data_IF_200308329456
#
_entry.id   IF_200308329456
#
_cell.length_a   1.000
_cell.length_b   1.000
_cell.length_c   1.000
_cell.angle_alpha   90.00
_cell.angle_beta   90.00
_cell.angle_gamma   90.00
#
_symmetry.space_group_name_H-M   'P 1'
#
loop_
_entity.id
_entity.type
_entity.pdbx_description
1 polymer ?
#
# COMPACT_ATOMS: atom_id res chain seq x y z
N UNK A 1 71.01 -63.92 10.62
CA UNK A 1 68.97 -63.49 10.38
C UNK A 1 68.76 -62.72 10.95
N UNK A 2 68.06 -61.67 10.43
CA UNK A 2 67.33 -60.47 11.17
C UNK A 2 65.99 -60.49 10.46
N UNK A 3 65.22 -61.02 11.91
CA UNK A 3 63.75 -60.93 11.32
C UNK A 3 62.95 -58.94 11.24
N UNK A 4 62.80 -59.08 10.57
CA UNK A 4 61.73 -57.78 9.79
C UNK A 4 60.15 -57.81 10.09
N UNK A 5 59.98 -57.58 11.85
CA UNK A 5 58.31 -57.13 11.79
C UNK A 5 57.46 -56.06 11.16
N UNK A 6 56.93 -56.70 9.96
CA UNK A 6 55.78 -55.53 9.42
C UNK A 6 54.72 -54.92 10.46
N UNK A 7 55.01 -53.86 10.77
CA UNK A 7 53.52 -52.93 11.31
C UNK A 7 52.64 -53.06 10.36
N UNK A 8 52.10 -53.34 10.19
CA UNK A 8 50.25 -52.88 9.88
C UNK A 8 49.89 -51.83 10.53
N UNK A 9 49.62 -50.95 10.21
CA UNK A 9 48.79 -49.10 10.68
C UNK A 9 47.33 -49.22 9.87
N UNK A 10 46.32 -49.49 10.88
CA UNK A 10 45.17 -49.64 10.38
C UNK A 10 44.51 -48.32 10.49
N UNK A 11 44.37 -47.71 9.50
CA UNK A 11 43.53 -46.13 9.52
C UNK A 11 42.25 -45.87 9.25
N UNK A 12 41.44 -46.27 10.87
CA UNK A 12 40.57 -46.33 10.64
C UNK A 12 39.54 -44.49 10.39
N UNK A 13 39.54 -44.62 9.21
CA UNK A 13 38.43 -43.64 8.40
C UNK A 13 37.38 -43.34 8.90
N UNK A 14 37.20 -42.11 9.93
CA UNK A 14 35.32 -41.71 10.22
C UNK A 14 34.86 -40.98 9.01
N UNK A 15 33.97 -41.17 8.54
CA UNK A 15 33.18 -40.62 8.11
C UNK A 15 32.29 -40.28 8.71
N UNK A 16 32.84 -38.49 8.92
CA UNK A 16 31.45 -37.63 9.44
C UNK A 16 30.73 -37.48 8.30
N UNK A 17 29.63 -37.74 8.66
CA UNK A 17 28.12 -37.45 8.01
C UNK A 17 27.43 -36.37 8.42
N UNK A 18 27.63 -35.19 7.77
CA UNK A 18 26.76 -33.69 8.16
C UNK A 18 25.51 -34.80 8.13
N UNK A 19 24.66 -34.02 9.18
CA UNK A 19 23.39 -34.39 9.81
C UNK A 19 23.09 -32.84 9.02
N UNK A 20 22.61 -32.85 7.77
CA UNK A 20 21.70 -32.29 6.68
C UNK A 20 20.39 -32.11 8.07
N UNK A 21 20.40 -31.74 8.87
CA UNK A 21 18.69 -30.54 9.24
C UNK A 21 18.19 -29.81 8.35
N UNK A 22 17.28 -30.88 8.06
CA UNK A 22 16.35 -29.87 6.97
C UNK A 22 15.49 -29.07 8.02
N UNK A 23 15.79 -27.64 8.18
CA UNK A 23 15.01 -27.16 7.90
C UNK A 23 14.01 -27.22 7.60
N UNK A 24 12.58 -27.34 8.14
CA UNK A 24 11.21 -27.46 7.59
C UNK A 24 11.27 -26.45 8.00
N UNK A 25 10.66 -25.24 6.30
CA UNK A 25 10.09 -23.95 6.56
C UNK A 25 8.78 -24.47 6.77
N UNK A 26 8.40 -23.94 7.99
CA UNK A 26 6.77 -24.51 8.28
C UNK A 26 6.33 -23.29 7.14
N UNK A 27 5.03 -23.64 6.31
CA UNK A 27 4.32 -22.70 5.56
C UNK A 27 3.50 -21.58 6.34
N UNK A 28 3.26 -20.61 6.33
CA UNK A 28 2.81 -19.47 7.14
C UNK A 28 1.42 -20.16 6.55
N UNK A 29 0.54 -20.30 7.68
CA UNK A 29 -1.37 -20.54 8.03
C UNK A 29 -1.49 -19.01 8.55
N UNK A 30 -2.55 -18.36 7.88
CA UNK A 30 -3.00 -17.49 8.53
C UNK A 30 -4.19 -18.22 9.54
N UNK A 31 -4.23 -17.20 11.02
CA UNK A 31 -5.06 -17.51 11.83
C UNK A 31 -6.60 -16.89 11.16
N UNK A 32 -7.68 -17.08 12.30
CA UNK A 32 -9.06 -17.00 11.58
C UNK A 32 -9.08 -15.93 11.57
N UNK A 33 -8.21 -15.06 13.45
CA UNK A 33 -8.37 -12.93 12.71
C UNK A 33 -7.80 -12.69 12.03
N UNK A 34 -6.68 -13.24 11.06
CA UNK A 34 -5.91 -12.84 9.63
C UNK A 34 -6.75 -12.95 8.60
N UNK A 35 -7.54 -14.11 8.85
CA UNK A 35 -8.36 -14.16 7.01
C UNK A 35 -9.33 -13.54 7.59
N UNK A 36 -10.05 -13.04 8.63
CA UNK A 36 -11.24 -12.22 9.06
C UNK A 36 -10.66 -10.85 8.53
N UNK A 37 -9.54 -9.93 9.05
CA UNK A 37 -8.96 -8.70 8.49
C UNK A 37 -8.51 -8.47 7.02
N UNK A 38 -8.12 -9.82 6.65
CA UNK A 38 -7.78 -9.81 4.86
C UNK A 38 -9.91 -9.47 4.07
N UNK A 39 -10.64 -10.30 4.26
CA UNK A 39 -11.78 -10.32 3.74
C UNK A 39 -12.34 -8.90 4.44
N UNK A 40 -12.41 -8.22 5.27
CA UNK A 40 -13.03 -6.82 5.76
C UNK A 40 -11.68 -5.66 4.66
N UNK A 41 -10.84 -5.89 4.68
CA UNK A 41 -9.84 -5.28 3.75
C UNK A 41 -10.07 -5.49 2.25
N UNK A 42 -10.18 -6.61 2.01
CA UNK A 42 -11.18 -6.19 0.69
C UNK A 42 -12.27 -5.49 -0.06
N UNK A 43 -13.04 -5.83 1.31
CA UNK A 43 -14.39 -4.81 1.35
C UNK A 43 -14.00 -3.63 1.42
N UNK A 44 -13.13 -3.30 1.71
CA UNK A 44 -12.87 -1.58 2.31
C UNK A 44 -12.93 -0.70 0.87
N UNK A 45 -12.41 -1.16 -0.07
CA UNK A 45 -11.41 -0.52 -1.63
C UNK A 45 -11.19 0.43 -1.67
N UNK A 46 -11.01 1.81 -0.63
CA UNK A 46 -10.33 2.70 -0.82
C UNK A 46 -9.71 3.31 1.06
N UNK A 47 -8.95 3.80 0.43
CA UNK A 47 -8.05 3.97 1.89
C UNK A 47 -7.03 5.43 1.57
N UNK A 48 -6.49 6.00 2.41
CA UNK A 48 -5.60 7.34 1.85
C UNK A 48 -4.12 6.79 2.55
N UNK A 49 -3.34 7.17 2.02
CA UNK A 49 -1.59 7.36 2.31
C UNK A 49 -1.20 8.81 2.42
N UNK A 50 -0.70 8.80 3.72
CA UNK A 50 -0.35 10.32 4.56
C UNK A 50 1.41 9.98 4.19
N UNK A 51 1.85 10.23 2.96
CA UNK A 51 3.28 10.50 3.08
C UNK A 51 4.08 12.05 3.55
N UNK A 52 3.80 11.89 5.17
CA UNK A 52 4.78 13.15 6.05
C UNK A 52 5.74 12.44 7.02
N UNK A 53 6.80 13.26 6.31
CA UNK A 53 8.02 13.40 7.48
C UNK A 53 8.52 14.87 7.82
N UNK A 54 10.00 14.58 7.94
CA UNK A 54 10.98 15.66 8.20
C UNK A 54 11.23 16.41 6.62
N UNK A 55 11.24 14.94 5.54
CA UNK A 55 11.43 15.17 3.95
C UNK A 55 10.55 16.68 3.51
N UNK A 56 9.24 17.24 4.17
CA UNK A 56 7.79 18.01 4.42
C UNK A 56 9.05 19.32 4.23
N UNK A 57 9.69 19.26 5.05
CA UNK A 57 10.39 20.86 5.04
C UNK A 57 11.13 21.04 4.12
N UNK A 58 11.53 20.46 3.57
CA UNK A 58 12.41 20.45 2.35
C UNK A 58 11.55 20.98 1.09
N UNK A 59 10.36 20.99 1.10
CA UNK A 59 9.35 20.89 0.07
C UNK A 59 9.46 20.55 -1.44
N UNK A 60 10.47 19.62 -1.59
CA UNK A 60 11.29 18.94 -2.33
C UNK A 60 10.34 17.35 -2.78
N UNK A 61 9.94 16.69 -1.98
CA UNK A 61 9.11 15.59 -1.95
C UNK A 61 10.37 14.68 -1.18
N UNK A 62 9.63 13.66 -0.73
CA UNK A 62 10.37 12.48 -0.09
C UNK A 62 11.64 11.77 -0.57
N UNK A 63 11.98 11.73 -1.77
CA UNK A 63 13.19 11.31 -1.87
C UNK A 63 14.31 12.32 -1.67
N UNK A 64 15.00 13.84 -1.78
CA UNK A 64 15.06 14.76 -2.01
C UNK A 64 16.61 14.34 -1.29
N UNK A 65 16.94 13.66 0.11
CA UNK A 65 18.27 13.47 0.45
C UNK A 65 18.48 12.66 -0.88
N UNK A 66 18.06 11.49 -1.18
CA UNK A 66 18.82 10.75 -1.97
C UNK A 66 18.99 11.47 -3.18
N UNK A 67 18.37 12.70 -4.37
CA UNK A 67 18.25 12.88 -4.98
C UNK A 67 19.83 13.72 -5.57
N UNK A 68 20.43 14.20 -4.36
CA UNK A 68 20.93 15.17 -4.41
C UNK A 68 22.51 15.31 -3.14
N UNK A 69 23.73 15.23 -3.47
CA UNK A 69 24.77 15.14 -2.87
C UNK A 69 24.68 15.91 -1.32
N UNK A 70 23.87 15.40 -0.19
CA UNK A 70 23.42 16.28 0.89
C UNK A 70 23.77 15.92 1.92
N UNK A 71 24.65 16.39 2.66
CA UNK A 71 25.22 15.77 4.14
C UNK A 71 24.20 14.97 4.74
N UNK A 72 24.47 14.52 5.37
CA UNK A 72 22.93 13.40 6.35
C UNK A 72 22.77 14.42 7.63
N UNK A 73 24.25 14.42 8.27
CA UNK A 73 23.82 15.81 9.09
C UNK A 73 23.39 16.75 8.98
N UNK A 74 23.43 17.91 8.27
CA UNK A 74 22.84 19.39 7.55
C UNK A 74 21.45 18.64 7.13
N UNK A 75 21.28 17.70 6.79
CA UNK A 75 19.46 17.10 6.63
C UNK A 75 19.15 17.15 7.84
N UNK A 76 19.68 16.38 8.56
CA UNK A 76 19.07 16.16 10.20
C UNK A 76 18.70 17.40 10.97
N UNK A 77 19.11 18.41 10.54
CA UNK A 77 19.24 19.75 11.13
C UNK A 77 17.94 20.44 11.22
N UNK A 78 17.27 19.46 9.86
CA UNK A 78 15.71 20.43 9.73
C UNK A 78 14.91 19.80 10.91
N UNK A 79 14.79 18.83 11.48
CA UNK A 79 14.13 18.55 12.97
C UNK A 79 14.51 20.02 13.73
N UNK A 80 15.09 20.48 14.21
CA UNK A 80 15.63 21.31 14.88
C UNK A 80 14.54 22.80 14.35
N UNK A 81 13.93 22.82 13.28
CA UNK A 81 13.36 23.70 13.05
C UNK A 81 11.45 23.43 12.58
N UNK A 82 11.40 22.27 13.04
CA UNK A 82 10.06 21.19 12.26
C UNK A 82 8.85 21.16 13.15
N UNK A 83 8.18 22.18 13.37
CA UNK A 83 7.40 22.89 14.07
C UNK A 83 5.84 22.60 13.99
N UNK A 84 5.39 21.45 13.48
CA UNK A 84 3.95 21.53 12.70
C UNK A 84 2.70 21.67 13.93
N UNK A 85 2.71 22.86 13.86
CA UNK A 85 1.71 23.65 14.61
C UNK A 85 0.19 23.86 13.98
N UNK A 86 0.17 23.39 12.89
CA UNK A 86 -0.94 23.33 12.40
C UNK A 86 -1.98 21.72 12.20
N UNK A 87 -1.03 20.50 12.63
CA UNK A 87 -1.09 19.49 12.35
C UNK A 87 -2.42 19.07 13.50
N UNK A 88 -3.65 18.62 13.19
CA UNK A 88 -4.39 17.84 13.52
C UNK A 88 -5.45 16.73 13.39
N UNK A 89 -5.07 15.38 14.61
CA UNK A 89 -5.11 14.48 14.05
C UNK A 89 -6.92 14.30 13.66
N UNK A 90 -7.79 15.22 14.44
CA UNK A 90 -9.37 14.87 14.34
C UNK A 90 -9.63 15.57 12.68
N UNK A 91 -9.19 16.64 12.24
CA UNK A 91 -9.25 17.51 11.22
C UNK A 91 -9.25 16.23 9.93
N UNK A 92 -7.78 16.04 10.05
CA UNK A 92 -6.78 14.93 9.63
C UNK A 92 -7.93 13.69 8.82
N UNK A 93 -9.03 13.09 9.69
CA UNK A 93 -9.55 12.08 9.93
C UNK A 93 -10.42 12.24 9.81
N UNK A 94 -11.43 13.28 10.48
CA UNK A 94 -12.54 14.03 9.71
C UNK A 94 -12.51 13.73 8.09
N UNK A 95 -11.67 14.69 7.49
CA UNK A 95 -11.79 15.37 5.90
C UNK A 95 -11.55 13.77 5.36
N UNK A 96 -10.71 12.58 6.04
CA UNK A 96 -10.60 11.34 5.15
C UNK A 96 -11.86 10.22 5.20
N UNK A 97 -12.45 10.33 6.27
CA UNK A 97 -13.44 9.80 6.34
C UNK A 97 -14.56 10.15 5.76
N UNK A 98 -14.89 11.68 5.73
CA UNK A 98 -15.82 12.53 4.78
C UNK A 98 -15.65 11.97 3.23
N UNK A 99 -14.21 11.87 3.00
CA UNK A 99 -13.84 10.98 1.48
C UNK A 99 -15.12 9.84 1.07
N UNK A 100 -15.14 8.89 1.98
CA UNK A 100 -15.17 7.91 1.84
C UNK A 100 -14.47 6.52 2.11
N UNK A 101 -13.29 7.14 2.37
CA UNK A 101 -11.87 6.22 3.02
C UNK A 101 -12.31 4.95 4.09
N UNK A 102 -11.79 4.19 3.93
CA UNK A 102 -11.92 3.28 5.00
C UNK A 102 -10.88 3.18 6.15
N UNK A 103 -9.79 3.29 5.64
CA UNK A 103 -7.97 3.04 6.03
C UNK A 103 -7.65 4.15 6.28
N UNK A 104 -6.52 4.39 6.62
CA UNK A 104 -4.86 5.46 6.85
C UNK A 104 -4.02 4.93 6.60
N UNK A 105 -2.74 4.43 5.55
CA UNK A 105 -1.83 4.20 5.54
C UNK A 105 -1.16 5.50 6.13
N UNK A 106 0.13 5.44 7.31
CA UNK A 106 1.00 6.37 7.43
C UNK A 106 2.08 6.34 7.44
N UNK A 107 2.86 6.90 6.87
CA UNK A 107 4.37 7.02 6.89
C UNK A 107 5.09 7.05 8.42
N UNK A 108 4.71 5.89 9.41
CA UNK A 108 5.69 6.38 10.28
C UNK A 108 7.28 6.55 10.17
N UNK A 109 7.52 5.88 9.60
CA UNK A 109 9.25 6.16 9.33
C UNK A 109 9.38 5.52 7.65
N UNK A 110 10.16 6.95 7.30
CA UNK A 110 10.43 6.86 5.40
C UNK A 110 11.93 6.67 5.34
N UNK A 111 12.41 6.25 4.07
CA UNK A 111 13.76 5.94 3.78
C UNK A 111 14.67 7.02 4.53
N UNK A 112 14.39 7.97 4.47
CA UNK A 112 15.34 9.18 5.39
C UNK A 112 15.37 9.05 6.93
N UNK A 113 14.92 7.76 7.59
CA UNK A 113 15.34 7.27 8.82
C UNK A 113 14.30 7.91 9.82
N UNK A 114 13.52 9.23 9.63
CA UNK A 114 13.24 10.23 10.75
C UNK A 114 11.79 9.24 10.98
N UNK A 115 11.75 9.43 12.81
CA UNK A 115 10.71 8.62 13.05
C UNK A 115 8.99 9.69 13.76
N UNK A 116 7.93 9.44 12.93
CA UNK A 116 7.44 10.81 13.28
C UNK A 116 6.60 9.67 14.64
N UNK A 117 6.97 9.05 15.76
CA UNK A 117 6.41 8.48 16.73
C UNK A 117 7.08 8.79 18.28
N UNK A 118 7.24 8.88 19.14
CA UNK A 118 7.82 8.89 20.65
C UNK A 118 8.37 7.28 20.50
N UNK A 119 9.58 7.01 19.80
CA UNK A 119 10.81 5.80 19.72
C UNK A 119 11.55 5.82 20.73
N UNK A 120 11.81 4.85 21.46
CA UNK A 120 12.72 4.45 22.66
C UNK A 120 14.47 3.92 21.70
N UNK A 121 13.85 4.08 20.29
CA UNK A 121 15.18 3.56 19.47
C UNK A 121 16.12 4.16 19.15
N UNK A 122 15.39 5.41 18.88
CA UNK A 122 16.09 6.24 18.09
C UNK A 122 15.89 8.12 18.62
N UNK A 123 16.60 8.81 18.32
CA UNK A 123 16.56 10.13 19.32
C UNK A 123 15.95 10.76 17.97
N UNK A 124 16.11 10.44 16.62
CA UNK A 124 16.09 11.10 15.46
C UNK A 124 14.13 10.59 15.18
N UNK A 125 13.31 11.61 15.90
CA UNK A 125 12.05 11.71 16.58
C UNK A 125 11.58 12.46 16.17
N UNK A 126 10.48 12.75 16.10
CA UNK A 126 9.24 14.29 16.42
C UNK A 126 9.25 14.44 17.69
N UNK A 127 9.40 13.89 18.56
CA UNK A 127 9.32 14.12 19.92
C UNK A 127 10.28 14.39 20.57
N UNK A 128 12.11 13.47 20.59
CA UNK A 128 12.92 14.33 20.86
C UNK A 128 13.77 15.06 20.00
N UNK A 129 13.59 15.06 18.58
CA UNK A 129 14.78 15.89 18.21
C UNK A 129 13.94 17.26 17.77
N UNK A 130 12.79 17.25 17.55
CA UNK A 130 11.82 18.72 17.56
C UNK A 130 11.40 19.60 18.65
N UNK A 131 11.32 20.93 18.34
CA UNK A 131 10.39 21.71 19.15
C UNK A 131 9.19 21.44 19.66
N UNK A 132 8.50 20.85 18.48
CA UNK A 132 7.17 20.14 18.22
C UNK A 132 6.59 19.42 19.80
N UNK A 133 7.32 18.31 20.03
CA UNK A 133 7.26 17.47 20.88
C UNK A 133 6.19 16.76 21.33
N UNK A 134 5.25 16.54 20.01
CA UNK A 134 4.17 15.44 20.37
C UNK A 134 4.37 14.46 19.63
N UNK A 135 3.36 13.62 19.64
CA UNK A 135 3.93 12.30 19.47
C UNK A 135 2.50 11.78 18.50
N UNK A 136 2.80 12.15 17.26
CA UNK A 136 1.79 12.49 16.02
C UNK A 136 1.01 10.98 16.22
N UNK A 137 1.91 10.15 15.91
CA UNK A 137 1.57 8.42 15.50
C UNK A 137 0.04 8.87 16.91
N UNK A 138 0.57 8.63 17.79
CA UNK A 138 -0.42 8.33 19.03
C UNK A 138 -1.60 9.30 18.98
N UNK A 139 -1.47 10.61 17.98
CA UNK A 139 -2.89 11.70 18.19
C UNK A 139 -3.39 10.64 16.98
N UNK A 140 -3.19 10.49 16.19
CA UNK A 140 -3.98 9.85 14.94
C UNK A 140 -4.25 8.28 15.65
N UNK A 141 -3.49 7.76 16.08
CA UNK A 141 -4.44 6.36 16.63
C UNK A 141 -5.43 6.50 17.21
N UNK A 142 -4.95 7.06 18.39
CA UNK A 142 -6.85 7.66 19.35
C UNK A 142 -7.52 8.31 18.38
N UNK A 143 -7.32 9.05 17.19
CA UNK A 143 -8.22 9.51 16.67
C UNK A 143 -8.88 8.32 15.38
N UNK A 144 -7.96 7.64 15.33
CA UNK A 144 -8.50 6.80 13.94
C UNK A 144 -9.40 5.51 14.94
N UNK A 145 -9.27 5.46 15.95
CA UNK A 145 -9.77 4.67 16.93
C UNK A 145 -11.33 5.04 17.03
N UNK A 146 -11.52 6.17 17.66
CA UNK A 146 -12.59 6.90 18.12
C UNK A 146 -13.42 7.81 16.87
N UNK A 147 -13.04 7.69 15.80
CA UNK A 147 -13.85 7.58 14.24
C UNK A 147 -14.05 6.28 13.59
N UNK A 148 -13.49 5.28 14.20
CA UNK A 148 -13.70 3.95 12.83
C UNK A 148 -13.20 4.01 11.89
N UNK A 149 -11.91 4.29 11.95
CA UNK A 149 -11.13 4.69 10.64
C UNK A 149 -9.83 3.37 11.06
N UNK A 150 -9.98 2.28 10.08
CA UNK A 150 -8.56 1.36 10.44
C UNK A 150 -7.04 2.90 10.22
N UNK A 151 -6.08 2.38 11.29
CA UNK A 151 -4.46 2.59 11.15
C UNK A 151 -3.91 1.78 10.42
N UNK A 152 -3.54 1.73 9.30
CA UNK A 152 -2.25 1.12 8.87
C UNK A 152 -0.97 2.00 8.94
N UNK A 153 -0.19 1.53 8.93
CA UNK A 153 1.54 2.26 9.39
C UNK A 153 2.46 1.62 8.13
N UNK A 154 3.23 2.62 7.63
CA UNK A 154 3.85 2.39 6.87
C UNK A 154 5.44 2.62 6.89
N UNK A 155 6.49 1.43 7.11
CA UNK A 155 7.37 1.75 7.50
C UNK A 155 8.58 0.94 6.23
N UNK A 156 9.31 1.87 6.00
CA UNK A 156 10.68 1.40 5.47
C UNK A 156 11.89 0.16 5.68
N UNK A 157 12.30 -0.43 5.30
CA UNK A 157 13.38 -1.59 5.17
C UNK A 157 14.26 -0.42 4.98
N UNK A 158 14.43 0.32 4.16
CA UNK A 158 15.86 1.29 3.82
C UNK A 158 16.19 2.20 4.81
N UNK A 159 17.43 2.62 5.22
CA UNK A 159 17.14 3.88 6.27
C UNK A 159 19.05 4.17 5.95
N UNK A 160 18.21 5.35 4.74
CA UNK A 160 19.44 6.85 4.35
C UNK A 160 20.37 7.21 5.47
N UNK A 161 19.78 7.26 6.46
CA UNK A 161 20.87 8.13 7.53
C UNK A 161 21.62 7.41 8.86
N UNK A 162 21.28 6.12 8.56
CA UNK A 162 21.83 4.98 9.58
C UNK A 162 22.68 4.16 9.07
N UNK A 163 24.32 4.41 9.96
CA UNK A 163 25.12 3.66 9.00
C UNK A 163 25.31 1.74 9.29
N UNK A 164 24.25 1.43 9.97
CA UNK A 164 24.56 0.10 10.02
C UNK A 164 23.79 -0.33 9.27
N UNK A 165 22.66 0.17 8.43
CA UNK A 165 21.68 -0.34 7.02
C UNK A 165 22.80 -0.34 5.61
N UNK A 166 23.24 -1.79 5.30
CA UNK A 166 23.86 -1.68 4.60
C UNK A 166 23.02 -1.41 2.99
N UNK A 167 24.22 -0.35 2.63
CA UNK A 167 23.04 0.33 0.92
C UNK A 167 23.52 -0.62 0.47
N UNK A 168 22.05 -0.51 -0.81
CA UNK A 168 22.09 -0.94 -1.43
C UNK A 168 21.93 0.04 -2.56
N UNK A 169 21.31 -0.17 -3.77
CA UNK A 169 21.29 0.91 -5.19
C UNK A 169 21.02 2.56 -4.75
N UNK A 170 20.28 2.63 -3.67
CA UNK A 170 20.54 3.98 -3.24
C UNK A 170 20.94 4.34 -1.83
N UNK A 171 21.34 5.89 -1.38
CA UNK A 171 22.10 5.93 -0.18
C UNK A 171 23.47 6.36 -0.81
N UNK A 172 24.03 6.16 -1.82
CA UNK A 172 25.12 6.58 -2.43
C UNK A 172 25.39 7.53 -2.71
N UNK A 173 24.63 8.58 -2.84
CA UNK A 173 24.89 10.11 -3.25
C UNK A 173 24.81 11.01 -1.52
N UNK A 174 24.87 9.83 -0.72
CA UNK A 174 24.50 10.90 0.09
C UNK A 174 25.56 11.06 1.08
N UNK A 175 26.07 12.14 1.58
CA UNK A 175 27.36 12.77 2.17
C UNK A 175 27.26 12.25 4.08
N UNK A 176 28.39 11.31 4.53
CA UNK A 176 29.07 11.49 5.59
C UNK A 176 28.45 10.20 5.79
N UNK A 177 27.92 9.26 5.38
CA UNK A 177 27.47 7.69 5.53
C UNK A 177 28.90 7.11 5.42
N UNK A 178 29.18 6.28 6.77
CA UNK A 178 30.20 5.20 6.88
C UNK A 178 30.01 3.98 6.50
N UNK A 179 30.26 3.46 5.15
CA UNK A 179 29.70 2.05 5.33
C UNK A 179 30.79 0.70 5.90
N UNK A 180 32.42 1.42 6.79
CA UNK A 180 32.36 0.72 7.79
C UNK A 180 31.85 0.06 8.67
N UNK A 181 30.73 1.12 9.18
CA UNK A 181 29.54 0.56 10.01
C UNK A 181 28.46 -0.30 9.92
N UNK A 182 28.45 -0.65 8.46
CA UNK A 182 27.24 -1.29 7.61
C UNK A 182 27.70 -2.20 9.11
N UNK A 183 26.23 -2.68 9.40
CA UNK A 183 25.95 -3.96 10.37
C UNK A 183 24.43 -4.66 10.41
N UNK A 184 24.00 -5.68 9.24
CA UNK A 184 22.87 -6.08 9.08
C UNK A 184 22.03 -6.65 10.34
N UNK A 185 22.74 -7.46 11.40
CA UNK A 185 22.14 -8.19 12.06
C UNK A 185 21.89 -6.87 13.23
N UNK A 186 22.65 -5.95 13.72
CA UNK A 186 22.22 -4.67 14.47
C UNK A 186 21.01 -4.10 13.61
N UNK A 187 21.04 -3.68 12.53
CA UNK A 187 19.88 -2.63 11.93
C UNK A 187 18.72 -3.59 11.73
N UNK A 188 18.83 -4.86 11.62
CA UNK A 188 17.58 -5.91 11.63
C UNK A 188 17.10 -5.72 12.94
N UNK A 189 17.50 -5.75 14.03
CA UNK A 189 17.48 -5.70 15.46
C UNK A 189 16.55 -4.20 16.13
N UNK A 190 16.88 -3.20 15.64
CA UNK A 190 16.55 -1.90 15.46
C UNK A 190 14.87 -1.90 14.76
N UNK A 191 14.90 -2.36 13.76
CA UNK A 191 13.75 -1.96 13.42
C UNK A 191 12.86 -2.98 13.95
N UNK A 192 13.43 -4.21 14.34
CA UNK A 192 11.98 -5.49 15.06
C UNK A 192 11.81 -4.50 16.35
N UNK A 193 12.54 -3.97 17.11
CA UNK A 193 12.18 -3.27 18.51
C UNK A 193 10.96 -2.12 17.88
N UNK A 194 11.71 -1.37 17.01
CA UNK A 194 10.46 -0.34 16.56
C UNK A 194 9.11 -0.97 15.87
N UNK A 195 9.20 -2.00 15.34
CA UNK A 195 7.92 -2.63 14.72
C UNK A 195 7.31 -3.11 16.19
N UNK A 196 7.96 -3.85 17.26
CA UNK A 196 7.72 -4.18 18.09
C UNK A 196 7.04 -3.20 19.52
N UNK A 197 7.25 -2.36 18.96
CA UNK A 197 6.44 -0.38 19.79
C UNK A 197 5.37 -0.51 19.33
N UNK A 198 5.53 -0.28 17.62
CA UNK A 198 4.42 0.28 16.67
C UNK A 198 3.45 -0.95 17.46
N UNK A 199 2.91 -2.07 17.48
CA UNK A 199 2.48 -3.18 17.12
C UNK A 199 2.00 -3.05 18.82
N UNK A 200 2.48 -2.62 19.74
CA UNK A 200 2.18 -3.06 21.75
C UNK A 200 1.85 -1.74 22.11
N UNK A 201 2.00 -0.34 21.52
CA UNK A 201 2.03 0.79 22.02
C UNK A 201 0.74 1.69 21.78
N UNK A 202 0.66 1.40 20.38
CA UNK A 202 -0.49 1.98 19.43
C UNK A 202 -1.64 1.71 18.47
N UNK A 203 -2.11 0.83 19.92
CA UNK A 203 -3.53 0.22 19.77
C UNK A 203 -3.58 -0.70 18.54
N UNK A 204 -4.80 -0.97 17.97
CA UNK A 204 -5.14 -1.87 17.02
C UNK A 204 -4.45 -1.54 15.90
N UNK A 205 -3.75 -1.85 15.41
CA UNK A 205 -2.65 -1.67 13.70
C UNK A 205 -3.62 -2.55 13.02
N UNK A 206 -3.82 -1.88 11.80
CA UNK A 206 -4.77 -3.15 10.81
C UNK A 206 -3.87 -3.82 9.93
N UNK A 207 -2.48 -2.90 9.12
CA UNK A 207 -1.52 -3.56 8.61
C UNK A 207 -0.27 -2.79 8.82
N UNK A 208 0.81 -3.89 8.79
CA UNK A 208 2.00 -3.08 8.58
C UNK A 208 2.51 -2.83 6.74
N UNK A 209 2.36 -2.13 6.24
CA UNK A 209 3.12 -1.51 5.17
C UNK A 209 4.48 -1.44 4.66
N UNK A 210 5.26 -1.76 4.03
CA UNK A 210 6.65 -2.13 4.26
C UNK A 210 7.26 -1.59 2.85
N UNK A 211 8.33 -1.24 2.90
CA UNK A 211 8.84 -0.74 1.25
C UNK A 211 10.34 -0.85 1.24
N UNK A 212 11.09 -0.84 0.25
CA UNK A 212 12.40 -0.53 0.47
C UNK A 212 13.49 -1.79 -0.32
N UNK A 213 12.58 -2.82 -0.07
CA UNK A 213 13.18 -4.42 -0.71
C UNK A 213 13.99 -4.04 -2.11
N UNK A 214 13.48 -3.35 -3.11
CA UNK A 214 14.04 -3.71 -4.24
C UNK A 214 15.24 -2.75 -4.07
N UNK A 215 15.27 -2.15 -3.16
CA UNK A 215 16.87 -1.49 -2.92
C UNK A 215 18.02 -2.37 -3.27
N UNK A 216 17.89 -3.54 -2.62
CA UNK A 216 18.67 -4.90 -3.03
C UNK A 216 18.34 -5.80 -4.14
N UNK A 217 17.39 -5.97 -5.44
CA UNK A 217 16.58 -6.78 -5.92
C UNK A 217 17.98 -6.39 -7.18
N UNK A 218 19.27 -5.59 -7.17
CA UNK A 218 20.28 -5.81 -8.22
C UNK A 218 21.56 -6.22 -7.74
N UNK A 219 21.49 -7.04 -6.53
CA UNK A 219 22.47 -7.42 -5.80
C UNK A 219 22.80 -8.80 -7.11
N UNK A 220 24.55 -9.11 -6.83
CA UNK A 220 24.90 -10.19 -7.59
C UNK A 220 24.87 -11.39 -6.50
N UNK A 221 24.42 -11.21 -5.13
CA UNK A 221 24.14 -12.35 -4.37
C UNK A 221 22.82 -11.79 -3.24
N UNK A 222 22.09 -12.83 -3.35
CA UNK A 222 20.42 -12.28 -3.19
C UNK A 222 20.94 -11.58 -1.77
N UNK A 223 20.45 -10.32 -1.56
CA UNK A 223 20.23 -10.03 -0.04
C UNK A 223 19.47 -11.13 1.09
N UNK A 224 19.37 -11.75 1.81
CA UNK A 224 18.63 -12.13 3.01
C UNK A 224 17.73 -11.28 3.65
N UNK A 225 16.67 -10.75 3.69
CA UNK A 225 15.92 -9.61 4.08
C UNK A 225 15.54 -10.10 6.07
N UNK A 226 15.74 -11.56 6.02
CA UNK A 226 14.87 -12.02 6.65
C UNK A 226 13.63 -11.82 7.14
N UNK A 227 12.71 -11.87 6.63
CA UNK A 227 11.03 -11.37 6.28
C UNK A 227 10.43 -12.35 6.90
N UNK A 228 10.96 -13.86 7.33
CA UNK A 228 10.22 -14.87 7.56
C UNK A 228 9.65 -14.67 9.00
N UNK A 229 10.74 -14.41 9.63
CA UNK A 229 10.82 -13.91 11.27
C UNK A 229 10.64 -12.87 11.20
N UNK A 230 10.29 -11.62 10.56
CA UNK A 230 10.08 -10.61 11.35
C UNK A 230 8.30 -10.36 10.66
N UNK A 231 7.87 -11.32 9.76
CA UNK A 231 6.76 -11.26 9.66
C UNK A 231 5.90 -11.98 10.77
N UNK A 232 6.83 -13.10 11.59
CA UNK A 232 5.79 -14.46 11.91
C UNK A 232 5.85 -13.26 13.87
N UNK A 233 6.83 -12.42 13.89
CA UNK A 233 6.92 -11.85 14.68
C UNK A 233 5.61 -10.55 14.71
N UNK A 234 5.66 -9.96 13.72
CA UNK A 234 4.09 -9.14 13.62
C UNK A 234 2.90 -10.24 14.06
N UNK A 235 2.71 -11.32 13.36
CA UNK A 235 1.60 -11.63 12.74
C UNK A 235 1.53 -12.64 14.79
N UNK A 236 2.04 -12.66 15.58
CA UNK A 236 2.28 -13.05 16.67
C UNK A 236 2.00 -12.29 17.78
N UNK A 237 2.57 -10.75 17.76
CA UNK A 237 1.57 -9.79 17.95
C UNK A 237 0.69 -9.06 17.82
N UNK A 238 0.13 -9.03 17.52
CA UNK A 238 -1.35 -8.66 16.36
C UNK A 238 -1.81 -9.83 15.27
N UNK A 239 -2.18 -10.72 15.73
CA UNK A 239 -2.90 -12.22 14.30
C UNK A 239 -4.09 -10.95 13.24
N UNK A 240 -4.48 -10.32 13.49
CA UNK A 240 -5.33 -9.42 12.79
C UNK A 240 -4.33 -8.17 12.13
N UNK A 241 -3.28 -8.20 12.35
CA UNK A 241 -2.15 -7.54 11.68
C UNK A 241 -1.61 -8.00 10.27
N UNK A 242 -2.60 -7.12 9.38
CA UNK A 242 -1.98 -7.63 7.65
C UNK A 242 -0.67 -7.09 7.39
N UNK A 243 -0.18 -7.76 6.87
CA UNK A 243 1.06 -7.72 6.11
C UNK A 243 1.48 -6.80 4.67
N UNK A 244 1.77 -6.13 4.08
CA UNK A 244 1.99 -5.57 2.72
C UNK A 244 3.26 -5.22 2.60
N UNK A 245 3.87 -5.73 1.22
CA UNK A 245 5.16 -4.92 1.22
C UNK A 245 5.59 -4.84 -0.71
N UNK A 246 5.89 -3.64 -0.94
CA UNK A 246 6.18 -3.05 -1.84
C UNK A 246 7.57 -3.33 -2.60
N UNK A 247 7.33 -4.70 -2.85
CA UNK A 247 8.66 -5.31 -3.37
C UNK A 247 8.62 -5.51 -4.82
N UNK A 248 7.91 -4.97 -5.44
CA UNK A 248 7.13 -5.04 -7.01
C UNK A 248 7.58 -6.89 -7.50
N UNK A 249 7.68 -7.63 -6.72
CA UNK A 249 7.44 -9.03 -7.09
C UNK A 249 6.62 -10.41 -6.84
N UNK A 250 5.98 -11.49 -7.22
CA UNK A 250 5.62 -11.99 -6.82
C UNK A 250 5.73 -11.92 -4.96
N UNK A 251 4.56 -12.22 -3.81
CA UNK A 251 4.10 -12.08 -2.52
C UNK A 251 5.12 -12.98 -1.96
N UNK A 252 5.83 -12.79 -0.93
CA UNK A 252 6.19 -13.50 -0.19
C UNK A 252 5.44 -14.55 0.79
N UNK A 253 6.20 -15.96 1.55
CA UNK A 253 5.42 -16.15 2.27
C UNK A 253 4.83 -15.30 3.84
N UNK A 254 3.85 -15.45 4.28
CA UNK A 254 3.33 -14.15 5.14
C UNK A 254 3.00 -12.94 4.96
N UNK A 255 2.68 -12.57 3.66
CA UNK A 255 2.42 -11.50 3.01
C UNK A 255 0.88 -11.56 3.13
N UNK A 256 0.26 -10.72 3.22
CA UNK A 256 -1.64 -10.56 3.49
C UNK A 256 -2.22 -9.72 2.06
N UNK A 257 -1.06 -9.14 1.82
CA UNK A 257 -2.06 -7.78 0.76
C UNK A 257 -0.82 -8.01 -0.68
N UNK A 258 -1.39 -8.03 -1.50
CA UNK A 258 -0.30 -7.94 -2.67
C UNK A 258 -0.79 -6.32 -3.31
N UNK A 259 0.77 -5.29 -3.22
CA UNK A 259 0.52 -4.29 -3.65
C UNK A 259 1.26 -3.89 -5.55
N UNK A 260 0.40 -3.12 -5.65
CA UNK A 260 0.42 -2.69 -7.04
C UNK A 260 0.85 -1.17 -7.17
N UNK A 261 1.76 -0.15 -7.38
CA UNK A 261 2.24 0.82 -7.29
C UNK A 261 2.17 1.70 -8.59
N UNK A 262 1.30 2.71 -8.54
CA UNK A 262 0.98 3.37 -9.62
C UNK A 262 0.49 2.56 -10.93
N UNK A 263 -0.03 1.30 -10.61
CA UNK A 263 -0.95 0.21 -11.86
C UNK A 263 -1.72 -0.02 -11.04
N UNK A 264 -2.85 -0.16 -12.27
CA UNK A 264 -3.70 -1.23 -11.78
C UNK A 264 -3.42 -2.79 -11.77
N UNK A 265 -3.78 -3.54 -11.39
CA UNK A 265 -3.48 -5.37 -10.99
C UNK A 265 -3.56 -5.88 -12.59
N UNK A 266 -2.54 -5.85 -12.97
CA UNK A 266 -2.76 -6.48 -14.58
C UNK A 266 -1.84 -5.52 -15.38
N UNK A 267 -1.75 -4.40 -15.28
CA UNK A 267 -1.41 -3.54 -15.79
C UNK A 267 0.27 -3.29 -15.48
N UNK A 268 0.88 -2.53 -16.00
CA UNK A 268 2.60 -2.41 -15.91
C UNK A 268 2.94 -1.35 -16.57
N UNK A 269 2.20 -0.08 -16.80
CA UNK A 269 2.09 1.04 -16.85
C UNK A 269 3.58 2.12 -16.39
N UNK A 270 3.41 1.76 -15.08
CA UNK A 270 4.28 2.80 -14.49
C UNK A 270 5.90 1.76 -14.62
N UNK A 271 5.67 0.61 -15.15
CA UNK A 271 7.09 0.06 -15.07
C UNK A 271 7.48 -0.84 -13.81
N UNK A 272 6.68 -0.46 -13.00
CA UNK A 272 6.92 -1.27 -11.72
C UNK A 272 6.16 -2.63 -11.21
N UNK A 273 5.48 -3.30 -11.96
CA UNK A 273 4.25 -4.42 -11.88
C UNK A 273 4.98 -5.34 -12.79
N UNK A 274 5.75 -6.29 -11.90
CA UNK A 274 6.02 -7.47 -13.08
C UNK A 274 5.41 -8.75 -12.43
N UNK A 275 5.15 -8.73 -11.04
CA UNK A 275 4.39 -10.12 -10.77
C UNK A 275 3.03 -10.31 -11.52
N UNK A 276 2.68 -11.61 -11.04
CA UNK A 276 1.24 -12.13 -11.60
C UNK A 276 0.63 -11.24 -10.25
N UNK A 277 -0.89 -11.77 -10.57
CA UNK A 277 -2.02 -11.26 -9.66
C UNK A 277 -2.19 -12.90 -9.11
N UNK A 278 -2.06 -12.37 -7.85
CA UNK A 278 -2.06 -13.63 -6.49
C UNK A 278 -3.74 -13.87 -6.27
N UNK A 279 -3.65 -14.59 -5.08
CA UNK A 279 -4.91 -15.14 -4.38
C UNK A 279 -5.60 -14.14 -2.97
N UNK A 280 -3.82 -12.92 -3.04
CA UNK A 280 -3.80 -12.23 -1.61
C UNK A 280 -5.02 -11.13 -2.32
N UNK A 281 -5.47 -10.49 -1.46
CA UNK A 281 -6.75 -9.01 -1.03
C UNK A 281 -5.27 -8.16 -2.00
N UNK A 282 -5.90 -7.21 -3.04
CA UNK A 282 -4.65 -6.38 -3.85
C UNK A 282 -4.75 -5.21 -3.20
N UNK A 283 -4.04 -4.79 -3.88
CA UNK A 283 -3.82 -2.56 -3.33
C UNK A 283 -3.58 -2.14 -4.47
N UNK A 284 -3.50 -0.86 -4.88
CA UNK A 284 -3.26 -0.14 -5.42
C UNK A 284 -2.60 0.93 -5.11
N UNK A 285 -1.62 1.61 -4.98
CA UNK A 285 -1.01 2.95 -4.37
C UNK A 285 -1.15 3.93 -5.45
N UNK A 286 -1.58 4.81 -5.45
CA UNK A 286 -1.64 6.38 -6.48
C UNK A 286 -1.54 7.53 -5.98
N UNK A 287 -0.86 7.87 -6.95
CA UNK A 287 -0.53 10.22 -6.12
C UNK A 287 -2.20 10.94 -7.09
N UNK A 288 -1.74 11.67 -6.06
CA UNK A 288 -3.04 13.11 -6.32
C UNK A 288 -2.56 13.76 -7.23
N UNK A 289 -1.02 14.04 -7.41
CA UNK A 289 0.16 14.75 -8.53
C UNK A 289 0.93 13.96 -9.05
N UNK A 290 2.23 14.57 -8.41
CA UNK A 290 3.37 13.57 -8.99
C UNK A 290 4.15 13.08 -8.02
N UNK A 291 4.07 13.58 -6.82
CA UNK A 291 5.44 13.12 -5.15
C UNK A 291 4.58 12.91 -4.59
N UNK A 292 4.87 11.50 -4.11
CA UNK A 292 4.46 11.01 -2.80
C UNK A 292 4.59 12.19 -1.60
N UNK A 293 5.36 12.91 -1.19
CA UNK A 293 5.58 13.57 0.31
C UNK A 293 5.36 15.24 -0.56
N UNK A 294 5.07 16.17 -0.51
CA UNK A 294 5.23 17.45 -0.21
C UNK A 294 5.85 17.98 -1.33
N UNK A 295 5.40 18.48 -2.44
CA UNK A 295 6.53 19.37 -3.21
C UNK A 295 6.01 20.56 -3.64
N UNK A 296 6.64 21.74 -3.05
CA UNK A 296 5.90 23.09 -3.15
C UNK A 296 5.52 23.33 -4.93
N UNK A 297 6.49 22.88 -5.98
CA UNK A 297 6.44 23.14 -7.34
C UNK A 297 5.72 21.90 -8.15
N UNK A 298 4.80 21.11 -7.51
CA UNK A 298 4.63 20.13 -7.96
C UNK A 298 2.69 20.63 -7.39
N UNK A 299 2.18 21.20 -8.61
CA UNK A 299 1.01 21.42 -8.44
C UNK A 299 -0.08 20.78 -9.69
N UNK A 300 0.23 20.07 -10.07
CA UNK A 300 -0.52 19.26 -11.45
C UNK A 300 -1.08 18.15 -10.58
N UNK A 301 -2.73 18.17 -9.81
CA UNK A 301 -3.35 17.16 -9.38
C UNK A 301 -4.30 17.08 -10.77
N UNK A 302 -4.45 15.44 -10.89
CA UNK A 302 -5.46 14.42 -11.08
C UNK A 302 -6.81 15.25 -10.92
N UNK A 303 -7.71 15.32 -11.51
CA UNK A 303 -8.66 15.63 -11.62
C UNK A 303 -9.97 14.87 -10.67
N UNK A 304 -11.06 15.54 -10.49
CA UNK A 304 -11.92 14.70 -9.48
C UNK A 304 -12.25 13.39 -10.84
N UNK A 305 -12.52 13.90 -11.92
CA UNK A 305 -13.30 12.61 -12.41
C UNK A 305 -12.17 11.36 -12.95
N UNK A 306 -11.05 11.46 -13.08
CA UNK A 306 -9.53 10.62 -12.82
C UNK A 306 -9.68 10.41 -11.66
N UNK A 307 -9.88 10.27 -10.47
CA UNK A 307 -9.69 10.03 -9.57
C UNK A 307 -11.13 8.82 -9.45
N UNK A 308 -12.12 9.21 -9.59
CA UNK A 308 -13.19 8.72 -9.55
C UNK A 308 -12.85 7.33 -10.47
N UNK A 309 -12.62 7.54 -11.94
CA UNK A 309 -12.49 6.51 -12.85
C UNK A 309 -10.83 5.80 -12.36
N UNK A 310 -10.07 5.88 -11.63
CA UNK A 310 -9.38 5.24 -11.10
C UNK A 310 -9.60 4.27 -9.83
N UNK A 311 -10.54 4.98 -8.57
CA UNK A 311 -10.98 4.03 -7.86
C UNK A 311 -11.95 2.96 -8.44
N UNK A 312 -12.61 3.32 -9.18
CA UNK A 312 -13.87 2.49 -9.86
C UNK A 312 -13.32 1.64 -10.65
N UNK A 313 -12.07 1.73 -11.29
CA UNK A 313 -11.25 0.72 -12.27
C UNK A 313 -10.68 -0.27 -11.28
N UNK A 314 -9.86 0.24 -10.18
CA UNK A 314 -8.98 -0.12 -9.33
C UNK A 314 -10.13 -1.29 -8.66
N UNK A 315 -11.55 -1.13 -8.24
CA UNK A 315 -12.37 -1.79 -7.66
C UNK A 315 -12.80 -3.09 -8.78
N UNK A 316 -12.90 -2.72 -9.62
CA UNK A 316 -13.50 -3.84 -10.93
C UNK A 316 -12.29 -4.88 -11.21
N UNK A 317 -10.90 -4.81 -10.65
CA UNK A 317 -10.20 -5.62 -10.40
C UNK A 317 -10.17 -6.30 -8.96
N UNK A 318 -10.94 -6.19 -7.97
CA UNK A 318 -10.90 -6.57 -6.64
C UNK A 318 -10.06 -6.16 -6.18
N UNK A 319 -9.17 -5.08 -6.23
CA UNK A 319 -8.71 -4.18 -5.65
C UNK A 319 -8.80 -2.86 -4.99
N UNK A 320 -8.17 -2.50 -3.68
CA UNK A 320 -8.37 -1.15 -3.31
C UNK A 320 -8.14 -0.29 -3.68
N UNK A 321 -7.88 1.05 -4.14
CA UNK A 321 -7.07 2.33 -4.18
C UNK A 321 -6.44 2.81 -2.74
N UNK A 322 -5.28 2.81 -2.70
CA UNK A 322 -4.73 3.81 -1.17
C UNK A 322 -4.24 4.88 -1.96
N UNK A 323 -4.87 6.36 -2.23
CA UNK A 323 -5.08 7.52 -2.51
C UNK A 323 -4.02 8.29 -1.84
N UNK A 324 -2.79 8.84 -2.30
CA UNK A 324 -1.51 9.51 -1.33
C UNK A 324 -1.79 10.77 -1.37
N UNK A 325 -1.90 11.79 0.12
CA UNK A 325 -1.91 12.96 0.12
C UNK A 325 -0.61 13.03 0.96
N UNK A 326 0.27 14.30 0.70
CA UNK A 326 1.58 14.81 0.63
C UNK A 326 1.33 16.25 1.82
N UNK A 327 0.84 15.72 3.59
CA UNK A 327 0.78 17.13 4.45
C UNK A 327 1.74 18.28 4.26
N UNK A 328 1.55 19.00 4.30
CA UNK A 328 2.80 20.54 4.28
C UNK A 328 3.97 20.74 5.46
N UNK A 329 4.65 21.32 5.43
CA UNK A 329 5.90 21.54 6.78
C UNK A 329 4.56 21.67 8.05
N UNK A 330 3.84 22.53 8.12
CA UNK A 330 3.29 23.02 9.12
C UNK A 330 2.05 21.75 9.61
N UNK A 331 1.82 20.68 8.89
CA UNK A 331 0.71 19.75 9.18
C UNK A 331 -0.28 19.85 8.94
N UNK A 332 -0.72 20.80 7.56
CA UNK A 332 -1.84 21.01 7.14
C UNK A 332 -1.88 19.90 6.07
N UNK A 333 -3.47 19.31 5.65
CA UNK A 333 -3.28 19.08 4.18
C UNK A 333 -3.52 19.88 3.16
N UNK A 334 -2.67 19.84 2.12
CA UNK A 334 -2.58 20.56 1.01
C UNK A 334 -4.59 20.66 0.52
N UNK A 335 -4.98 22.31 0.31
CA UNK A 335 -6.57 22.07 0.03
C UNK A 335 -6.89 22.14 -1.59
N UNK A 336 -5.88 21.88 -2.68
CA UNK A 336 -6.38 21.11 -3.79
C UNK A 336 -6.34 19.11 -3.64
N UNK A 337 -5.98 18.77 -1.99
CA UNK A 337 -6.37 17.65 -2.09
C UNK A 337 -7.32 17.83 -1.23
N UNK A 338 -7.92 18.28 -0.24
CA UNK A 338 -8.83 18.20 0.42
C UNK A 338 -10.31 18.64 -0.15
N UNK A 339 -10.18 19.48 -1.20
CA UNK A 339 -11.24 19.41 -2.50
C UNK A 339 -11.24 18.08 -3.09
N UNK A 340 -10.15 17.39 -3.45
CA UNK A 340 -10.70 16.27 -4.63
C UNK A 340 -11.60 15.50 -3.31
N UNK A 341 -10.75 14.88 -1.78
CA UNK A 341 -11.31 14.28 -1.12
C UNK A 341 -12.71 14.15 -0.86
N UNK A 342 -13.23 15.81 -0.59
CA UNK A 342 -14.74 16.26 -0.38
C UNK A 342 -14.99 15.64 -2.20
N UNK A 343 -14.39 16.01 -2.90
CA UNK A 343 -15.86 15.60 -4.18
C UNK A 343 -15.63 13.75 -4.11
N UNK A 344 -14.27 13.08 -3.71
CA UNK A 344 -14.70 11.64 -4.00
C UNK A 344 -16.11 11.48 -2.85
N UNK A 345 -15.74 12.13 -2.02
CA UNK A 345 -16.59 11.66 -0.61
C UNK A 345 -18.22 12.24 -1.37
N UNK A 346 -18.23 13.08 -1.71
CA UNK A 346 -19.70 13.23 -2.40
C UNK A 346 -20.35 12.77 -3.18
N UNK A 347 -19.64 11.66 -3.92
CA UNK A 347 -19.53 10.85 -5.09
C UNK A 347 -20.07 9.54 -4.33
N UNK A 348 -19.22 9.52 -3.47
CA UNK A 348 -19.34 7.84 -3.19
C UNK A 348 -20.71 7.98 -1.89
N UNK A 349 -20.91 8.71 -1.44
CA UNK A 349 -21.80 9.10 -0.78
C UNK A 349 -23.45 8.70 -1.60
N UNK A 350 -23.23 8.80 -3.11
CA UNK A 350 -24.44 8.49 -3.75
C UNK A 350 -24.01 7.47 -4.50
N UNK A 351 -22.69 6.39 -5.05
CA UNK A 351 -22.48 5.59 -5.71
C UNK A 351 -21.70 4.38 -4.94
N UNK A 352 -21.60 4.91 -3.51
CA UNK A 352 -20.49 3.36 -3.09
C UNK A 352 -20.75 2.15 -2.94
N UNK A 353 -21.88 2.28 -2.67
CA UNK A 353 -22.49 0.41 -3.42
C UNK A 353 -22.06 0.06 -4.33
N UNK A 354 -22.01 0.34 -5.32
CA UNK A 354 -21.07 -0.18 -7.04
C UNK A 354 -19.90 -0.30 -6.74
N UNK A 355 -19.02 0.23 -5.52
CA UNK A 355 -18.07 0.28 -5.55
C UNK A 355 -17.82 -1.30 -3.67
N UNK A 356 -17.94 -0.51 -2.70
CA UNK A 356 -17.70 -1.41 -1.61
C UNK A 356 -17.98 -2.38 -1.40
N UNK A 357 -17.69 -3.03 -1.45
CA UNK A 357 -18.04 -5.18 -1.03
C UNK A 357 -18.39 -5.38 -2.00
N UNK A 358 -18.28 -5.15 -3.08
CA UNK A 358 -18.35 -5.93 -5.02
C UNK A 358 -17.02 -6.07 -5.04
N UNK A 359 -17.08 -7.40 -5.42
CA UNK A 359 -16.08 -8.29 -6.17
C UNK A 359 -15.55 -7.78 -7.75
N UNK A 360 -14.49 -8.33 -8.51
CA UNK A 360 -14.45 -7.76 -9.82
C UNK A 360 -15.24 -7.95 -10.54
N UNK A 361 -14.99 -6.95 -11.59
CA UNK A 361 -16.12 -7.60 -12.98
C UNK A 361 -16.37 -8.32 -13.78
N UNK A 362 -17.37 -9.33 -14.42
CA UNK A 362 -16.84 -10.09 -15.43
C UNK A 362 -16.54 -10.16 -16.87
N UNK A 363 -16.60 -8.59 -16.80
CA UNK A 363 -16.56 -8.04 -18.54
C UNK A 363 -14.73 -7.67 -18.35
N UNK A 364 -13.63 -7.70 -18.98
CA UNK A 364 -12.41 -6.44 -19.02
C UNK A 364 -12.83 -5.64 -19.31
N UNK A 365 -11.67 -4.82 -18.72
CA UNK A 365 -11.98 -3.31 -19.16
C UNK A 365 -11.84 -2.41 -20.63
N UNK A 366 -12.35 -2.10 -21.00
CA UNK A 366 -12.96 -1.55 -22.50
C UNK A 366 -12.65 0.24 -22.62
N UNK A 367 -12.74 0.72 -23.39
CA UNK A 367 -12.32 2.01 -23.78
C UNK A 367 -13.59 2.54 -23.31
N UNK A 368 -14.84 2.39 -23.50
CA UNK A 368 -16.12 2.78 -22.66
C UNK A 368 -16.31 2.97 -21.09
N UNK A 369 -14.93 2.20 -20.60
CA UNK A 369 -15.18 1.46 -18.92
C UNK A 369 -14.84 0.31 -18.11
N UNK A 370 -15.39 -0.20 -17.50
CA UNK A 370 -15.18 -1.21 -16.51
C UNK A 370 -16.73 -1.60 -15.57
N UNK A 371 -16.91 -2.48 -15.08
CA UNK A 371 -17.98 -3.19 -14.45
C UNK A 371 -17.44 -3.86 -12.67
N UNK A 372 -18.17 -3.86 -12.20
CA UNK A 372 -17.96 -4.21 -10.54
C UNK A 372 -18.98 -5.56 -10.33
N UNK A 373 -19.21 -6.45 -9.59
CA UNK A 373 -20.20 -7.05 -9.18
C UNK A 373 -20.26 -7.40 -7.47
N UNK A 374 -21.83 -7.35 -7.33
CA UNK A 374 -22.41 -7.75 -6.13
C UNK A 374 -23.30 -8.85 -5.90
N UNK A 375 -23.37 -9.85 -5.86
CA UNK A 375 -24.14 -11.48 -6.03
C UNK A 375 -24.81 -10.79 -7.58
N UNK A 376 -25.62 -10.86 -7.71
CA UNK A 376 -26.95 -10.67 -9.12
C UNK A 376 -26.64 -9.55 -9.71
N UNK A 377 -26.08 -8.27 -8.91
CA UNK A 377 -26.26 -7.48 -9.53
C UNK A 377 -24.74 -6.83 -9.90
N UNK A 378 -24.76 -6.97 -11.70
CA UNK A 378 -23.79 -5.77 -12.20
C UNK A 378 -23.67 -4.47 -12.34
N UNK A 379 -22.74 -3.86 -11.73
CA UNK A 379 -22.65 -2.65 -12.13
C UNK A 379 -21.68 -2.22 -13.06
N UNK A 380 -22.38 -1.50 -14.38
CA UNK A 380 -21.49 -1.45 -15.98
C UNK A 380 -20.77 0.24 -15.37
N UNK A 381 -20.05 1.22 -15.48
CA UNK A 381 -19.67 2.25 -15.21
C UNK A 381 -19.19 2.63 -16.12
N UNK A 382 -19.39 3.82 -17.27
CA UNK A 382 -19.40 4.30 -18.18
C UNK A 382 -18.60 5.88 -18.44
N UNK A 383 -17.26 5.53 -18.71
CA UNK A 383 -16.35 6.85 -18.41
C UNK A 383 -16.24 7.31 -20.07
N UNK A 384 -16.80 6.74 -20.82
CA UNK A 384 -16.36 7.22 -22.09
C UNK A 384 -17.28 6.83 -23.40
N UNK A 385 -18.63 7.41 -23.65
CA UNK A 385 -18.83 6.64 -24.81
C UNK A 385 -19.52 7.79 -25.58
N UNK A 386 -19.72 7.22 -27.09
CA UNK A 386 -19.58 8.07 -28.44
C UNK A 386 -20.68 7.83 -28.58
N UNK A 387 -21.43 6.93 -28.35
CA UNK A 387 -22.35 5.92 -29.14
C UNK A 387 -23.78 5.88 -28.26
N UNK A 388 -24.68 5.93 -28.73
CA UNK A 388 -26.18 5.42 -27.82
C UNK A 388 -26.79 4.03 -27.40
N UNK A 389 -25.39 3.27 -28.02
CA UNK A 389 -25.58 2.06 -27.81
C UNK A 389 -24.33 1.19 -27.32
N UNK A 390 -24.44 0.22 -26.34
CA UNK A 390 -23.46 -0.06 -26.06
C UNK A 390 -23.58 -1.89 -25.39
N UNK A 391 -22.88 -2.50 -26.21
CA UNK A 391 -22.04 -4.03 -26.00
C UNK A 391 -21.63 -4.55 -24.89
N UNK A 392 -22.67 -5.33 -23.67
CA UNK A 392 -22.27 -5.81 -22.65
C UNK A 392 -21.76 -7.56 -23.31
N UNK A 393 -20.24 -7.82 -23.42
CA UNK A 393 -20.26 -9.28 -23.62
C UNK A 393 -20.89 -10.65 -22.52
N UNK A 394 -21.63 -9.85 -21.81
CA UNK A 394 -22.36 -10.81 -20.41
C UNK A 394 -22.69 -12.14 -21.07
N UNK A 395 -22.08 -13.51 -20.22
CA UNK A 395 -22.87 -14.63 -20.25
C UNK A 395 -24.17 -15.01 -19.78
N UNK A 396 -24.52 -14.10 -18.93
CA UNK A 396 -25.54 -14.58 -17.73
C UNK A 396 -26.88 -13.87 -18.60
N UNK A 397 -27.89 -14.14 -18.46
CA UNK A 397 -29.43 -13.72 -19.00
C UNK A 397 -29.76 -12.21 -17.88
N UNK A 398 -29.77 -11.14 -18.92
CA UNK A 398 -30.53 -9.61 -18.15
C UNK A 398 -31.71 -9.97 -17.90
N UNK A 399 -32.30 -9.47 -16.80
CA UNK A 399 -33.61 -9.40 -16.59
C UNK A 399 -34.51 -8.06 -16.42
N UNK A 400 -33.46 -7.15 -16.23
CA UNK A 400 -33.56 -5.85 -15.83
C UNK A 400 -32.40 -5.03 -16.05
N UNK A 401 -32.43 -3.61 -16.33
CA UNK A 401 -31.35 -2.50 -16.73
C UNK A 401 -32.24 -1.52 -16.37
N UNK A 402 -31.17 -0.56 -15.42
CA UNK A 402 -31.71 0.66 -14.73
C UNK A 402 -30.62 1.90 -14.53
N UNK A 403 -30.69 2.86 -15.10
CA UNK A 403 -29.61 3.76 -14.88
C UNK A 403 -29.69 4.05 -13.24
N UNK A 404 -28.55 4.10 -12.56
CA UNK A 404 -28.29 3.96 -11.12
C UNK A 404 -28.46 4.86 -10.49
N UNK A 405 -28.51 6.09 -11.10
CA UNK A 405 -28.70 7.24 -10.35
C UNK A 405 -30.17 7.77 -9.89
N UNK A 406 -30.99 7.22 -11.07
CA UNK A 406 -33.04 7.46 -10.93
C UNK A 406 -33.55 6.63 -10.67
N UNK A 407 -33.03 5.12 -11.30
CA UNK A 407 -33.83 3.91 -11.54
C UNK A 407 -34.38 4.13 -12.35
N UNK A 408 -34.15 5.13 -13.22
CA UNK A 408 -34.80 4.77 -15.07
C UNK A 408 -34.55 3.51 -15.67
N UNK A 409 -35.66 2.56 -16.46
CA UNK A 409 -35.33 1.78 -17.08
C UNK A 409 -34.23 2.35 -18.13
N UNK A 410 -33.42 1.10 -18.60
CA UNK A 410 -32.62 1.28 -19.35
C UNK A 410 -33.36 0.49 -20.95
N UNK A 411 -33.50 0.68 -21.80
CA UNK A 411 -33.86 -0.39 -22.79
C UNK A 411 -32.64 -1.28 -23.03
N UNK A 412 -33.20 -2.46 -23.45
CA UNK A 412 -32.06 -3.91 -24.11
C UNK A 412 -32.56 -4.86 -24.49
N UNK A 413 -31.57 -5.41 -25.18
CA UNK A 413 -32.02 -6.66 -26.17
C UNK A 413 -30.62 -8.00 -25.94
N UNK A 414 -30.96 -8.98 -25.55
CA UNK A 414 -29.93 -9.96 -25.21
C UNK A 414 -29.57 -10.20 -27.07
N UNK A 415 -28.65 -10.99 -27.52
CA UNK A 415 -28.29 -11.23 -28.20
C UNK A 415 -26.78 -12.59 -28.46
N UNK A 416 -26.43 -13.03 -29.67
CA UNK A 416 -25.40 -14.52 -29.45
C UNK A 416 -23.87 -13.75 -28.67
N UNK A 417 -24.06 -12.32 -29.15
CA UNK A 417 -22.65 -11.41 -28.59
C UNK A 417 -22.82 -10.95 -26.97
N UNK A 418 -23.99 -10.67 -26.44
CA UNK A 418 -24.30 -10.32 -24.90
C UNK A 418 -25.66 -9.86 -25.10
N UNK A 419 -25.28 -8.36 -24.28
CA UNK A 419 -26.64 -7.55 -24.24
C UNK A 419 -26.46 -6.17 -24.42
N UNK A 420 -27.24 -5.72 -25.35
CA UNK A 420 -27.41 -5.11 -26.07
C UNK A 420 -27.96 -3.50 -25.00
N UNK A 421 -27.40 -2.16 -24.98
CA UNK A 421 -27.94 -1.43 -24.01
C UNK A 421 -28.57 -0.36 -24.81
N UNK A 422 -29.28 0.73 -24.90
CA UNK A 422 -29.60 1.17 -25.51
C UNK A 422 -30.27 2.47 -24.83
N UNK A 423 -29.51 4.03 -25.04
CA UNK A 423 -29.53 5.45 -24.55
C UNK A 423 -30.66 5.79 -25.39
N UNK A 424 -30.98 6.91 -24.43
CA UNK A 424 -32.12 7.67 -25.27
C UNK A 424 -30.91 9.14 -25.66
N UNK A 425 -29.87 9.64 -24.58
CA UNK A 425 -28.88 10.23 -25.03
C UNK A 425 -27.39 9.87 -24.87
N UNK A 426 -26.46 9.98 -25.03
CA UNK A 426 -25.34 9.25 -24.49
C UNK A 426 -24.68 10.08 -23.42
N UNK A 427 -24.37 8.72 -22.61
CA UNK A 427 -24.22 8.98 -21.11
C UNK A 427 -22.76 9.48 -21.31
N UNK A 428 -23.06 10.51 -20.06
CA UNK A 428 -22.07 11.67 -20.19
C UNK A 428 -21.48 11.76 -18.18
N UNK A 429 -20.76 12.11 -17.94
CA UNK A 429 -19.90 12.68 -16.58
C UNK A 429 -18.80 11.91 -16.20
N UNK A 430 -18.40 11.94 -14.90
CA UNK A 430 -17.05 11.53 -14.68
C UNK A 430 -17.40 9.49 -15.01
N UNK A 431 -18.61 9.38 -14.17
CA UNK A 431 -18.86 8.19 -13.73
C UNK A 431 -20.76 7.56 -14.03
N UNK A 432 -20.71 7.57 -15.63
CA UNK A 432 -22.55 6.71 -15.80
C UNK A 432 -22.86 5.12 -15.43
N UNK A 433 -23.07 5.65 -14.55
CA UNK A 433 -23.97 3.85 -13.95
C UNK A 433 -25.01 2.96 -14.40
N UNK A 434 -24.95 1.80 -14.82
CA UNK A 434 -26.14 0.78 -15.33
C UNK A 434 -25.66 -0.12 -14.27
N UNK A 435 -27.08 -0.35 -13.30
CA UNK A 435 -26.96 -1.40 -12.70
C UNK A 435 -27.88 -2.47 -13.72
N UNK A 436 -27.57 -3.85 -14.13
CA UNK A 436 -28.27 -5.22 -14.60
C UNK A 436 -28.10 -6.15 -13.50
N UNK A 437 -29.42 -6.45 -13.64
CA UNK A 437 -29.80 -7.40 -12.43
C UNK A 437 -29.80 -8.68 -13.53
N UNK A 438 -28.67 -9.79 -13.02
CA UNK A 438 -28.88 -11.00 -14.32
C UNK A 438 -29.20 -12.39 -13.05
N UNK A 439 -29.59 -13.25 -14.12
CA UNK A 439 -29.73 -14.54 -13.81
C UNK A 439 -28.78 -15.64 -14.24
N UNK A 440 -27.98 -16.54 -13.63
CA UNK A 440 -27.70 -17.54 -14.73
C UNK A 440 -28.04 -18.13 -15.45
N UNK A 441 -27.26 -18.45 -16.92
CA UNK A 441 -28.06 -19.15 -17.92
C UNK A 441 -27.32 -20.50 -17.44
N UNK A 442 -27.85 -21.36 -16.95
CA UNK A 442 -28.13 -22.93 -16.41
C UNK A 442 -26.55 -23.46 -16.87
#
# INVERSE_FOLDING_TARGET
MKRHKKISIAILVAMILPLLTTIKVVAYTPTAENLQAREEFQNNRFGIFIHWGIYSMFAQGEWYLQNYPIDKEEYAKAADAFYPHRFNAQEWVSAIKASGAKYICFTTRHHDGFSMWDTQYSDYNIVDATPFGRDVLKELAEECERQDIKLHLYYSHIDWGRDDYPMGRTGNKIIGRNRENENWPQYYQFMNNQLTELLTRYGKIGAIWFDGFWDRDQDTIPFNWELDEQYAMIHRLQPSCLIANNHHVDPHPGEDIQIFERDIPGENLAGLSFQDISALPLETCQTMNGMWGYKLIDQNYKSVDTLIQYLVSTAAKGANLLLNVGPQPKGELPAAALDRLKAIGEWLNKNGETVYGTTAGDIPAEGWGVTTRKGNRLFVHIFNLNEKELLIPLADKVVKATAYADQKPIKFEENVDGTMLYFDEVPTGADYIVELITEPLF
#
